data_IF_030004910830
#
_entry.id   IF_030004910830
#
_cell.length_a   1.000
_cell.length_b   1.000
_cell.length_c   1.000
_cell.angle_alpha   90.00
_cell.angle_beta   90.00
_cell.angle_gamma   90.00
#
_symmetry.space_group_name_H-M   'P 1'
#
loop_
_entity.id
_entity.type
_entity.pdbx_description
1 polymer ?
#
# COMPACT_ATOMS: atom_id res chain seq x y z
N UNK A 1 -13.23 3.07 -38.71
CA UNK A 1 -12.33 3.63 -38.41
C UNK A 1 -12.39 5.42 -36.92
N UNK A 2 -12.10 3.85 -36.06
CA UNK A 2 -12.24 4.71 -34.43
C UNK A 2 -10.93 5.80 -34.19
N UNK A 3 -10.90 6.93 -33.85
CA UNK A 3 -9.83 7.92 -33.18
C UNK A 3 -8.68 6.76 -32.25
N UNK A 4 -7.63 7.03 -32.52
CA UNK A 4 -6.89 6.35 -30.97
C UNK A 4 -6.16 7.31 -30.06
N UNK A 5 -6.51 8.71 -30.35
CA UNK A 5 -6.40 9.30 -29.06
C UNK A 5 -7.12 10.14 -28.37
N UNK A 6 -8.17 9.07 -27.45
CA UNK A 6 -8.76 9.04 -26.41
C UNK A 6 -8.06 8.90 -25.53
N UNK A 7 -6.93 9.86 -25.52
CA UNK A 7 -6.23 9.69 -23.67
C UNK A 7 -7.21 9.39 -22.79
N UNK A 8 -7.32 8.32 -22.21
CA UNK A 8 -7.63 8.26 -20.52
C UNK A 8 -7.31 9.53 -19.64
N UNK A 9 -7.86 10.17 -19.67
CA UNK A 9 -8.10 11.42 -18.67
C UNK A 9 -8.13 10.53 -17.30
N UNK A 10 -7.18 10.28 -16.41
CA UNK A 10 -6.41 10.00 -14.88
C UNK A 10 -7.93 11.00 -14.31
N UNK A 11 -8.70 9.72 -13.93
CA UNK A 11 -9.73 10.48 -12.82
C UNK A 11 -9.23 11.51 -11.64
N UNK A 12 -9.53 12.40 -12.24
CA UNK A 12 -8.95 13.60 -10.76
C UNK A 12 -9.66 12.84 -9.30
N UNK A 13 -8.48 12.04 -8.66
CA UNK A 13 -9.17 11.63 -6.87
C UNK A 13 -9.51 13.17 -7.04
N UNK A 14 -11.25 13.36 -6.05
CA UNK A 14 -11.93 14.44 -5.51
C UNK A 14 -10.93 14.83 -4.49
N UNK A 15 -10.86 16.65 -4.21
CA UNK A 15 -10.38 17.49 -3.93
C UNK A 15 -9.32 17.43 -2.54
N UNK A 16 -9.66 16.08 -2.00
CA UNK A 16 -8.67 15.71 -0.75
C UNK A 16 -7.39 15.43 -1.31
N UNK A 17 -6.01 16.12 -0.14
CA UNK A 17 -4.65 16.16 0.09
C UNK A 17 -4.75 14.47 0.42
N UNK A 18 -3.57 13.74 0.31
CA UNK A 18 -3.39 12.78 0.49
C UNK A 18 -3.08 12.28 1.66
N UNK A 19 -3.74 13.33 3.09
CA UNK A 19 -3.44 13.70 3.99
C UNK A 19 -4.82 13.89 4.58
N UNK A 20 -6.33 13.32 4.82
CA UNK A 20 -7.20 13.63 5.03
C UNK A 20 -7.02 14.60 6.71
N UNK A 21 -8.03 15.42 7.37
CA UNK A 21 -8.10 16.22 8.18
C UNK A 21 -7.70 15.82 9.49
N UNK A 22 -7.91 13.77 9.41
CA UNK A 22 -7.27 12.90 10.44
C UNK A 22 -5.77 12.60 11.08
N UNK A 23 -4.99 13.29 9.86
CA UNK A 23 -3.50 12.60 10.28
C UNK A 23 -2.88 13.35 11.12
N UNK A 24 -2.79 12.22 12.30
CA UNK A 24 -2.98 12.67 13.99
C UNK A 24 -1.45 13.19 14.50
N UNK A 25 -0.27 12.72 13.23
CA UNK A 25 0.79 12.91 13.84
C UNK A 25 1.55 11.36 14.26
N UNK A 26 2.75 11.34 14.83
CA UNK A 26 3.58 10.07 15.29
C UNK A 26 2.78 10.04 16.63
N UNK A 27 2.42 8.85 17.11
CA UNK A 27 1.93 9.07 18.33
C UNK A 27 3.30 8.47 19.37
N UNK A 28 3.21 8.40 20.56
CA UNK A 28 4.22 8.27 21.73
C UNK A 28 3.75 6.45 22.04
N UNK A 29 3.60 5.40 21.13
CA UNK A 29 3.93 4.53 21.19
C UNK A 29 5.32 4.09 21.01
N UNK A 30 6.04 2.73 21.57
CA UNK A 30 6.39 1.70 21.81
C UNK A 30 6.92 2.08 20.05
N UNK A 31 8.17 2.31 19.63
CA UNK A 31 8.60 1.07 18.29
C UNK A 31 9.47 0.34 18.54
N UNK A 32 9.01 -1.14 18.46
CA UNK A 32 9.48 -2.41 18.16
C UNK A 32 10.08 -2.96 17.22
N UNK A 33 11.19 -3.75 16.76
CA UNK A 33 11.30 -4.14 15.74
C UNK A 33 11.29 -5.83 15.52
N UNK A 34 11.82 -6.08 14.32
CA UNK A 34 12.12 -7.03 13.85
C UNK A 34 13.40 -7.39 12.89
N UNK A 35 13.97 -8.49 12.71
CA UNK A 35 15.05 -8.75 11.21
C UNK A 35 14.37 -9.76 10.54
N UNK A 36 13.96 -9.06 9.01
CA UNK A 36 13.95 -9.96 7.80
C UNK A 36 14.64 -10.61 7.79
N UNK A 37 14.87 -11.77 6.36
CA UNK A 37 15.52 -12.82 6.33
C UNK A 37 16.93 -12.66 5.07
N UNK A 38 16.92 -11.16 5.15
CA UNK A 38 18.05 -10.04 4.84
C UNK A 38 18.83 -9.78 5.34
N UNK A 39 18.48 -9.63 7.05
CA UNK A 39 18.76 -8.27 7.68
C UNK A 39 18.45 -7.15 8.06
N UNK A 40 17.56 -6.98 7.11
CA UNK A 40 17.00 -5.88 7.50
C UNK A 40 15.83 -5.43 8.37
N UNK A 41 16.14 -4.13 8.64
CA UNK A 41 15.26 -4.15 9.97
C UNK A 41 13.71 -3.59 9.81
N UNK A 42 12.62 -3.95 10.56
CA UNK A 42 11.77 -3.55 10.17
C UNK A 42 10.66 -3.50 11.53
N UNK A 43 10.31 -1.90 11.35
CA UNK A 43 10.05 -1.25 12.64
C UNK A 43 8.53 -0.65 12.84
N UNK A 44 7.52 -1.56 13.65
CA UNK A 44 6.17 -1.27 14.15
C UNK A 44 5.74 -1.09 15.31
N UNK A 45 4.31 -0.62 15.50
CA UNK A 45 4.22 -0.22 16.56
C UNK A 45 2.71 -1.18 16.75
N UNK A 46 2.68 -1.44 18.34
CA UNK A 46 1.61 -2.34 18.20
C UNK A 46 0.39 -1.82 19.34
N UNK A 47 -0.72 -1.75 19.40
CA UNK A 47 -1.69 -1.35 20.08
C UNK A 47 -2.88 -2.08 20.25
N UNK A 48 -3.73 -2.64 21.23
CA UNK A 48 -5.00 -3.08 21.56
C UNK A 48 -4.40 -4.55 21.83
N UNK A 49 -6.10 -4.74 22.19
CA UNK A 49 -6.02 -6.20 22.26
C UNK A 49 -6.89 -6.70 21.59
N UNK A 50 -6.77 -8.29 21.29
CA UNK A 50 -7.98 -9.22 20.81
C UNK A 50 -7.12 -10.11 19.66
N UNK A 51 -7.68 -10.82 18.65
CA UNK A 51 -6.94 -11.78 17.43
C UNK A 51 -6.14 -9.89 16.79
N UNK A 52 -4.65 -10.57 16.23
CA UNK A 52 -4.06 -10.02 15.61
C UNK A 52 -4.31 -9.19 14.40
N UNK A 53 -4.17 -8.15 14.34
CA UNK A 53 -4.30 -7.42 12.57
C UNK A 53 -2.91 -6.91 12.00
N UNK A 54 -2.51 -7.48 11.59
CA UNK A 54 -1.31 -6.30 10.72
C UNK A 54 -1.34 -5.44 9.21
N UNK A 55 -1.49 -4.44 9.39
CA UNK A 55 -1.41 -3.26 8.47
C UNK A 55 -0.20 -2.67 7.26
N UNK A 56 -0.54 -2.96 6.04
CA UNK A 56 0.53 -3.02 5.00
C UNK A 56 -0.22 -2.03 4.42
N UNK A 57 0.94 -0.80 4.54
CA UNK A 57 0.89 0.78 3.68
C UNK A 57 1.31 0.50 1.69
N UNK A 58 0.79 1.28 1.21
CA UNK A 58 1.06 1.40 -0.12
C UNK A 58 2.19 2.59 -0.35
N UNK A 59 2.20 2.96 -1.08
CA UNK A 59 3.44 3.77 -1.70
C UNK A 59 3.34 5.50 -1.09
N UNK A 60 4.84 5.71 -0.45
CA UNK A 60 4.45 7.12 0.18
C UNK A 60 3.89 7.01 1.15
N UNK A 61 3.67 5.83 1.64
CA UNK A 61 3.48 5.52 3.35
C UNK A 61 3.88 4.85 4.09
N UNK A 62 4.02 5.81 5.41
CA UNK A 62 4.70 5.05 6.26
C UNK A 62 3.42 4.50 7.53
N UNK A 63 3.91 4.02 8.50
CA UNK A 63 2.95 3.55 9.35
C UNK A 63 1.44 4.67 10.60
N UNK A 64 2.49 6.41 10.32
CA UNK A 64 1.78 7.26 10.82
C UNK A 64 0.67 7.62 10.00
N UNK A 65 0.52 7.65 9.00
CA UNK A 65 -0.57 7.18 7.97
C UNK A 65 -2.24 6.89 8.02
N UNK A 66 -1.18 5.38 8.91
CA UNK A 66 -1.91 4.35 9.55
C UNK A 66 -2.63 4.37 10.72
N UNK A 67 -2.18 5.56 11.61
CA UNK A 67 -2.43 5.64 12.71
C UNK A 67 -4.00 5.55 13.28
N UNK A 68 -4.76 6.29 12.59
CA UNK A 68 -6.19 6.60 12.59
C UNK A 68 -6.83 5.38 12.68
N UNK A 69 -6.36 4.63 11.60
CA UNK A 69 -6.94 3.32 11.09
C UNK A 69 -6.72 1.40 12.51
N UNK A 70 -5.49 1.97 12.77
CA UNK A 70 -4.92 1.16 14.16
C UNK A 70 -5.66 1.67 15.31
N UNK A 71 -5.67 2.92 15.49
CA UNK A 71 -6.75 2.85 16.96
C UNK A 71 -7.83 2.63 16.46
N UNK A 72 -8.65 3.12 15.40
CA UNK A 72 -10.31 2.42 15.50
C UNK A 72 -9.95 0.80 15.45
N UNK A 73 -9.37 0.08 14.51
CA UNK A 73 -9.31 -1.44 15.45
C UNK A 73 -8.66 -2.29 16.61
N UNK A 74 -7.85 -0.89 16.74
CA UNK A 74 -7.33 -1.73 18.25
C UNK A 74 -7.87 -1.29 19.45
N UNK A 75 -9.69 -0.93 19.52
CA UNK A 75 -10.70 -1.13 20.19
C UNK A 75 -11.14 -2.64 20.30
N UNK A 76 -10.46 -3.62 19.39
CA UNK A 76 -11.10 -4.83 19.08
C UNK A 76 -9.99 -5.71 18.68
N UNK A 77 -9.25 -5.22 18.16
CA UNK A 77 -7.68 -5.99 17.83
C UNK A 77 -6.26 -6.06 18.64
N UNK A 78 -5.42 -7.06 18.28
CA UNK A 78 -4.23 -6.31 18.55
C UNK A 78 -3.18 -5.93 17.05
N UNK A 79 -3.12 -4.51 16.73
CA UNK A 79 -2.71 -4.05 15.94
C UNK A 79 -1.55 -4.34 15.92
N UNK A 80 -0.60 -4.68 14.60
CA UNK A 80 0.64 -4.55 14.07
C UNK A 80 0.94 -3.53 12.96
N UNK A 81 1.25 -2.34 13.33
CA UNK A 81 1.27 -1.34 12.24
C UNK A 81 3.13 -0.91 11.96
N UNK A 82 3.35 -1.28 10.87
CA UNK A 82 4.44 -1.59 10.20
C UNK A 82 5.35 0.08 9.17
N UNK A 83 5.94 0.06 9.40
CA UNK A 83 6.98 0.15 8.43
C UNK A 83 7.80 -0.62 7.19
N UNK A 84 7.16 -0.59 5.84
CA UNK A 84 7.30 -1.20 5.24
C UNK A 84 9.34 -0.69 4.36
N UNK A 85 9.91 -1.40 4.55
CA UNK A 85 11.56 -1.36 4.15
C UNK A 85 11.47 -0.04 3.38
N UNK A 86 12.58 0.84 3.71
CA UNK A 86 13.04 1.81 3.28
C UNK A 86 12.23 3.46 3.55
N UNK A 87 10.99 2.95 4.90
CA UNK A 87 10.08 4.39 5.32
C UNK A 87 10.32 4.26 6.91
N UNK A 88 9.97 5.55 7.12
CA UNK A 88 9.69 5.87 8.82
C UNK A 88 11.11 5.20 9.52
N UNK A 89 10.93 4.23 10.46
CA UNK A 89 11.82 3.71 11.43
C UNK A 89 12.20 2.32 10.72
N UNK A 90 12.28 1.82 9.59
CA UNK A 90 12.58 0.68 9.17
C UNK A 90 13.90 0.65 8.26
N UNK A 91 14.81 -0.14 8.16
CA UNK A 91 15.86 0.15 7.06
C UNK A 91 15.88 0.11 5.84
N UNK A 92 16.52 0.74 4.93
CA UNK A 92 16.60 0.69 3.61
C UNK A 92 16.43 -0.66 2.86
N UNK A 93 17.75 -1.65 3.29
CA UNK A 93 18.01 -2.89 2.35
C UNK A 93 18.76 -2.23 1.28
N UNK A 94 19.24 -3.57 0.91
CA UNK A 94 20.07 -3.08 -1.03
C UNK A 94 19.02 -2.90 -2.07
N UNK A 95 18.97 -1.90 -2.36
CA UNK A 95 17.90 -1.22 -3.57
C UNK A 95 17.98 -2.05 -4.24
N UNK A 96 19.55 -2.32 -5.02
CA UNK A 96 19.99 -3.26 -5.97
C UNK A 96 19.33 -4.53 -6.14
N UNK A 97 19.37 -5.29 -5.01
CA UNK A 97 18.76 -6.36 -4.64
C UNK A 97 17.17 -6.57 -4.16
N UNK A 98 16.93 -5.44 -4.52
CA UNK A 98 14.93 -5.32 -4.02
C UNK A 98 13.94 -6.26 -4.94
N UNK A 99 13.14 -6.96 -4.76
CA UNK A 99 12.39 -7.83 -4.86
C UNK A 99 10.84 -8.03 -4.05
N UNK A 100 9.87 -7.76 -4.79
CA UNK A 100 8.77 -8.36 -4.13
C UNK A 100 8.88 -9.35 -2.95
N UNK A 101 9.54 -10.59 -3.27
CA UNK A 101 9.60 -11.06 -2.05
C UNK A 101 10.47 -10.87 -0.99
N UNK A 102 11.12 -10.07 -0.97
CA UNK A 102 12.12 -8.93 0.10
C UNK A 102 11.11 -8.46 1.12
N UNK A 103 10.08 -7.78 0.59
CA UNK A 103 8.67 -7.39 1.31
C UNK A 103 7.98 -8.35 1.78
N UNK A 104 8.06 -9.34 1.44
CA UNK A 104 6.72 -10.52 1.90
C UNK A 104 7.51 -11.05 2.72
N UNK A 105 9.33 -11.44 2.75
CA UNK A 105 9.94 -11.89 3.84
C UNK A 105 9.49 -10.84 4.91
N UNK A 106 9.56 -9.63 4.94
CA UNK A 106 9.29 -8.57 5.53
C UNK A 106 8.09 -8.91 6.84
N UNK A 107 7.31 -8.99 5.72
CA UNK A 107 5.28 -9.40 6.17
C UNK A 107 5.49 -10.75 6.85
N UNK A 108 6.48 -11.69 6.39
CA UNK A 108 6.66 -12.93 7.43
C UNK A 108 7.67 -12.48 8.79
N UNK A 109 8.23 -11.76 8.79
CA UNK A 109 9.11 -11.35 9.79
C UNK A 109 7.96 -11.11 10.86
N UNK A 110 7.66 -9.61 10.26
CA UNK A 110 6.01 -9.21 11.40
C UNK A 110 5.09 -10.19 11.70
N UNK A 111 4.98 -11.10 10.78
CA UNK A 111 4.00 -12.49 11.41
C UNK A 111 4.17 -13.27 12.56
N UNK A 112 5.47 -13.65 12.27
CA UNK A 112 6.03 -14.12 13.28
C UNK A 112 6.17 -13.97 14.51
N UNK A 113 6.41 -12.68 14.70
CA UNK A 113 6.22 -11.89 15.59
C UNK A 113 4.47 -11.73 16.84
N UNK A 114 4.02 -11.80 15.82
CA UNK A 114 2.51 -12.14 16.30
C UNK A 114 2.13 -13.44 17.08
N UNK A 115 3.11 -14.35 16.38
CA UNK A 115 2.83 -15.62 17.02
C UNK A 115 2.14 -16.66 16.74
N UNK A 116 0.76 -16.23 15.80
CA UNK A 116 -0.34 -16.82 15.50
C UNK A 116 -0.73 -16.33 14.32
N UNK A 117 -1.52 -17.12 12.91
CA UNK A 117 -1.97 -16.12 12.13
C UNK A 117 -2.87 -15.26 12.33
N UNK A 118 -2.02 -14.33 11.93
CA UNK A 118 -2.94 -12.44 12.14
C UNK A 118 -3.97 -12.52 10.85
N UNK A 119 -4.90 -11.30 11.27
CA UNK A 119 -5.49 -10.77 9.89
C UNK A 119 -4.59 -10.00 9.04
N UNK A 120 -4.66 -9.87 7.85
CA UNK A 120 -3.84 -8.76 7.60
C UNK A 120 -4.56 -7.82 6.52
N UNK A 121 -4.65 -6.40 6.83
CA UNK A 121 -4.97 -5.15 5.72
C UNK A 121 -3.99 -4.59 5.02
N UNK A 122 -4.20 -5.14 3.30
CA UNK A 122 -3.19 -4.02 3.05
C UNK A 122 -3.92 -3.40 1.48
N UNK A 123 -3.01 -2.13 1.75
CA UNK A 123 -3.42 -1.17 0.92
C UNK A 123 -2.45 -0.83 0.03
N UNK A 124 -2.91 -0.75 -1.78
CA UNK A 124 -2.69 0.34 -2.87
C UNK A 124 -1.30 -0.73 -3.08
N UNK A 125 -0.14 -0.80 -3.13
CA UNK A 125 1.41 -1.87 -3.32
C UNK A 125 1.67 -2.39 -2.11
N UNK A 126 1.25 -2.36 -0.91
CA UNK A 126 0.83 -3.22 0.00
C UNK A 126 -0.05 -4.60 -0.34
N UNK A 127 -1.10 -4.27 -0.74
CA UNK A 127 -1.85 -5.12 -1.58
C UNK A 127 -1.05 -6.00 -2.35
N UNK A 128 -0.38 -5.88 -3.21
CA UNK A 128 0.44 -6.70 -4.41
C UNK A 128 1.70 -7.58 -3.51
N UNK A 129 2.44 -7.17 -2.10
CA UNK A 129 3.26 -7.56 -1.18
C UNK A 129 1.89 -8.83 -0.67
N UNK A 130 1.08 -8.95 -0.17
CA UNK A 130 -0.12 -9.46 0.53
C UNK A 130 -0.38 -10.59 -0.21
N UNK A 131 -0.70 -10.39 -1.57
CA UNK A 131 -1.80 -11.43 -2.55
C UNK A 131 -0.34 -12.31 -2.92
N UNK A 132 0.96 -11.88 -3.02
CA UNK A 132 2.64 -12.71 -3.31
C UNK A 132 2.40 -13.73 -2.19
N UNK A 133 2.40 -12.94 -0.87
CA UNK A 133 2.67 -13.53 0.21
C UNK A 133 1.32 -14.77 0.69
N UNK A 134 0.35 -14.24 0.29
CA UNK A 134 -1.38 -15.55 0.69
C UNK A 134 -0.69 -16.58 -0.49
N UNK A 135 -0.44 -15.98 -1.74
CA UNK A 135 -0.37 -16.95 -2.95
C UNK A 135 0.82 -17.96 -2.74
N UNK A 136 1.60 -17.13 -1.87
CA UNK A 136 3.07 -18.11 -1.10
C UNK A 136 2.85 -19.27 0.02
N UNK A 137 1.84 -19.16 0.52
CA UNK A 137 0.67 -20.27 1.28
C UNK A 137 1.46 -19.44 3.26
N UNK A 138 1.75 -18.37 3.17
CA UNK A 138 2.15 -17.51 4.24
C UNK A 138 0.48 -17.80 5.01
N UNK A 139 0.71 -18.43 6.47
CA UNK A 139 -0.52 -18.60 7.04
C UNK A 139 -1.48 -16.76 7.31
N UNK A 140 -2.55 -16.70 7.50
CA UNK A 140 -2.72 -15.41 7.16
C UNK A 140 -4.04 -16.24 7.78
N UNK A 141 -5.03 -15.17 8.87
CA UNK A 141 -6.68 -15.71 9.18
C UNK A 141 -7.45 -15.16 8.08
N UNK A 142 -7.08 -14.21 7.70
CA UNK A 142 -8.07 -13.35 6.82
C UNK A 142 -7.29 -12.70 6.10
N UNK A 143 -7.40 -11.50 4.96
CA UNK A 143 -6.95 -10.74 4.18
C UNK A 143 -7.59 -9.79 3.79
N UNK A 144 -7.57 -8.55 3.67
CA UNK A 144 -8.14 -7.10 3.46
C UNK A 144 -7.28 -6.86 2.68
N UNK A 145 -7.94 -6.43 1.09
CA UNK A 145 -7.35 -5.63 0.10
C UNK A 145 -7.79 -4.21 -0.24
N UNK A 146 -7.36 -2.71 -0.10
CA UNK A 146 -7.90 -2.13 -0.68
C UNK A 146 -7.07 -1.87 -2.02
N UNK A 147 -7.82 -1.94 -3.25
CA UNK A 147 -7.23 -1.52 -4.69
C UNK A 147 -5.75 -1.71 -4.66
N UNK A 148 -5.38 -3.15 -4.70
CA UNK A 148 -3.98 -3.16 -5.65
C UNK A 148 -3.82 -2.69 -6.73
N UNK A 149 -2.73 -2.19 -7.35
CA UNK A 149 -3.02 -1.16 -8.45
C UNK A 149 -2.33 -1.96 -9.15
N UNK A 150 -2.95 -3.20 -9.72
CA UNK A 150 -2.86 -4.05 -11.17
C UNK A 150 -3.54 -3.63 -12.39
N UNK A 151 -2.76 -3.66 -13.64
CA UNK A 151 -3.20 -3.36 -14.54
C UNK A 151 -3.08 -1.86 -14.89
N UNK A 152 -1.97 -1.13 -13.90
CA UNK A 152 -1.42 0.39 -14.08
C UNK A 152 -1.52 0.26 -15.34
N UNK A 153 -1.04 1.85 -16.00
CA UNK A 153 -0.47 1.91 -17.07
C UNK A 153 1.18 1.14 -17.23
N UNK A 154 1.26 1.18 -17.86
CA UNK A 154 2.95 0.64 -18.65
C UNK A 154 3.82 1.49 -17.89
N UNK A 155 4.82 1.55 -17.87
CA UNK A 155 6.25 2.54 -17.59
C UNK A 155 6.96 2.29 -19.43
N UNK A 156 7.47 3.79 -19.17
CA UNK A 156 7.82 3.84 -20.45
C UNK A 156 9.47 3.21 -20.34
N UNK A 157 9.58 2.37 -19.39
CA UNK A 157 10.98 1.72 -19.72
C UNK A 157 12.07 2.66 -18.99
N UNK A 158 12.21 4.42 -18.55
CA UNK A 158 13.01 4.89 -18.29
C UNK A 158 13.26 5.41 -16.64
N UNK A 159 12.26 5.11 -16.38
CA UNK A 159 11.42 6.05 -15.11
C UNK A 159 11.66 5.64 -14.36
N UNK A 160 12.40 4.09 -13.87
CA UNK A 160 12.54 3.63 -12.75
C UNK A 160 14.65 4.15 -12.16
N UNK A 161 15.04 3.76 -13.79
CA UNK A 161 16.22 4.49 -13.68
C UNK A 161 16.64 6.35 -13.72
N UNK A 162 15.33 6.93 -13.83
CA UNK A 162 15.64 8.12 -13.73
C UNK A 162 14.85 8.51 -12.30
N UNK A 163 14.02 7.83 -11.66
CA UNK A 163 13.80 7.93 -10.24
C UNK A 163 15.10 7.58 -9.22
N UNK A 164 16.11 6.46 -9.88
CA UNK A 164 16.95 6.27 -8.94
C UNK A 164 17.95 6.76 -8.99
N UNK A 165 18.36 7.74 -10.19
CA UNK A 165 19.01 8.53 -10.36
C UNK A 165 19.03 9.96 -9.31
N UNK A 166 17.96 10.15 -9.37
CA UNK A 166 17.09 11.51 -8.84
C UNK A 166 17.26 11.15 -6.92
N UNK A 167 17.20 9.58 -7.10
CA UNK A 167 17.48 9.40 -5.46
C UNK A 167 18.83 9.55 -4.90
N UNK A 168 19.81 8.65 -5.86
CA UNK A 168 21.00 8.75 -5.90
C UNK A 168 21.02 10.47 -5.36
N UNK A 169 21.36 11.24 -6.31
CA UNK A 169 21.56 12.48 -6.29
C UNK A 169 21.07 13.63 -4.98
N UNK A 170 20.29 12.76 -3.96
CA UNK A 170 19.65 13.64 -3.39
C UNK A 170 18.44 14.58 -3.76
N UNK A 171 17.94 14.43 -5.16
CA UNK A 171 17.14 15.01 -5.62
C UNK A 171 15.34 14.86 -4.78
N UNK A 172 15.20 14.85 -3.59
CA UNK A 172 13.93 14.03 -3.30
C UNK A 172 12.64 14.92 -3.93
N UNK A 173 12.66 16.01 -4.15
CA UNK A 173 11.45 16.39 -4.22
C UNK A 173 11.17 16.26 -5.65
N UNK A 174 11.90 16.38 -6.55
CA UNK A 174 12.28 15.85 -7.49
C UNK A 174 11.72 13.97 -7.79
N UNK A 175 12.54 13.74 -7.24
CA UNK A 175 12.21 12.23 -7.06
C UNK A 175 10.52 11.77 -6.84
N UNK A 176 9.78 12.47 -5.35
CA UNK A 176 8.20 12.19 -5.33
C UNK A 176 7.53 13.27 -6.46
N UNK A 177 8.14 14.09 -7.06
CA UNK A 177 7.31 14.92 -8.19
C UNK A 177 7.28 13.61 -9.44
N UNK A 178 8.36 13.06 -9.80
CA UNK A 178 8.12 12.19 -10.43
C UNK A 178 7.29 11.01 -10.26
N UNK A 179 7.62 10.15 -9.57
CA UNK A 179 6.53 8.74 -9.00
C UNK A 179 5.32 9.42 -8.76
N UNK A 180 4.90 10.48 -8.37
CA UNK A 180 3.26 10.95 -8.48
C UNK A 180 3.26 11.44 -9.15
N UNK A 181 3.52 12.34 -10.64
CA UNK A 181 2.68 12.68 -11.77
C UNK A 181 3.50 11.53 -12.81
N UNK A 182 4.29 11.11 -13.11
CA UNK A 182 5.25 9.78 -13.98
C UNK A 182 4.89 8.75 -13.94
N UNK A 183 4.67 8.52 -12.94
CA UNK A 183 4.90 6.25 -12.51
C UNK A 183 3.44 6.17 -12.36
N UNK A 184 2.93 6.64 -10.85
CA UNK A 184 1.62 6.23 -10.34
C UNK A 184 0.49 6.94 -10.87
N UNK A 185 0.58 8.41 -11.41
CA UNK A 185 -0.14 9.27 -11.90
C UNK A 185 -1.39 9.86 -11.20
N UNK A 186 -0.94 9.43 -9.76
CA UNK A 186 -2.55 10.57 -9.21
C UNK A 186 -2.54 11.83 -8.67
N UNK A 187 -1.32 12.71 -8.93
CA UNK A 187 -0.99 13.69 -8.97
C UNK A 187 -0.50 14.84 -9.66
N UNK A 188 -2.14 15.80 -10.03
CA UNK A 188 -1.70 16.57 -11.16
C UNK A 188 -0.76 18.29 -10.72
N UNK A 189 -0.59 18.68 -11.47
CA UNK A 189 0.39 19.88 -11.47
C UNK A 189 -0.13 20.60 -10.00
N UNK A 190 -1.34 20.60 -10.42
CA UNK A 190 -2.23 21.63 -8.92
C UNK A 190 -2.38 21.42 -7.68
N UNK A 191 -2.55 19.66 -7.92
CA UNK A 191 -2.57 19.07 -6.35
C UNK A 191 -1.01 18.72 -6.17
N UNK A 192 0.19 18.97 -6.67
CA UNK A 192 1.40 18.94 -6.13
C UNK A 192 1.49 19.94 -5.79
N UNK A 193 1.23 20.94 -6.30
CA UNK A 193 2.06 22.58 -6.09
C UNK A 193 1.24 22.49 -4.58
N UNK A 194 -0.04 22.37 -4.33
CA UNK A 194 -0.94 22.73 -3.17
C UNK A 194 0.05 21.81 -2.32
N UNK A 195 0.14 20.49 -2.44
CA UNK A 195 0.75 19.34 -1.60
C UNK A 195 2.60 19.77 -1.16
N UNK A 196 3.27 20.64 -1.90
CA UNK A 196 4.31 21.17 -2.06
C UNK A 196 4.27 21.99 -0.56
N UNK A 197 2.93 22.45 -0.12
CA UNK A 197 2.33 23.69 0.29
C UNK A 197 2.29 22.88 2.09
N UNK A 198 1.79 21.68 2.15
CA UNK A 198 1.56 21.31 3.33
C UNK A 198 2.24 21.02 4.32
N UNK A 199 2.29 21.02 5.37
CA UNK A 199 3.62 20.38 6.18
C UNK A 199 3.97 18.88 6.31
N UNK A 200 3.15 18.42 6.45
CA UNK A 200 3.85 16.57 5.64
C UNK A 200 4.64 16.94 4.18
N UNK A 201 4.87 17.59 3.49
CA UNK A 201 5.47 17.49 2.52
C UNK A 201 6.91 17.16 2.59
N UNK A 202 7.76 17.35 3.93
CA UNK A 202 8.59 16.98 4.40
C UNK A 202 9.02 15.33 4.83
N UNK A 203 7.87 15.01 4.78
CA UNK A 203 7.97 13.77 5.38
C UNK A 203 7.69 12.65 3.54
N UNK A 204 7.17 13.31 2.86
CA UNK A 204 7.06 12.17 1.99
C UNK A 204 8.08 12.76 1.47
N UNK A 205 9.01 13.87 0.92
CA UNK A 205 10.32 14.09 0.85
C UNK A 205 11.39 13.12 1.49
N UNK A 206 10.90 12.63 2.53
CA UNK A 206 12.38 11.62 3.51
C UNK A 206 11.63 10.43 3.00
N UNK A 207 10.32 9.65 2.31
CA UNK A 207 10.11 8.57 1.76
C UNK A 207 10.48 8.51 0.08
N UNK A 208 10.96 9.51 -0.04
CA UNK A 208 11.66 9.10 -2.04
C UNK A 208 12.64 8.29 -2.12
N UNK A 209 13.25 7.94 -1.21
CA UNK A 209 14.43 6.53 -1.43
C UNK A 209 13.02 5.51 -1.72
N UNK A 210 12.03 5.22 -1.01
CA UNK A 210 11.45 4.23 -0.92
C UNK A 210 10.18 4.09 -2.31
N UNK A 211 10.25 5.34 -3.20
CA UNK A 211 9.51 5.57 -4.48
C UNK A 211 10.03 4.74 -5.51
N UNK A 212 11.74 3.98 -5.22
CA UNK A 212 12.58 3.28 -6.09
C UNK A 212 11.71 1.55 -6.10
N UNK A 213 11.15 1.62 -4.66
CA UNK A 213 10.64 0.22 -4.77
C UNK A 213 9.30 -0.16 -5.38
N UNK A 214 8.20 0.85 -4.76
CA UNK A 214 7.15 1.28 -5.53
C UNK A 214 6.97 1.05 -7.07
N UNK A 215 8.03 1.79 -7.55
CA UNK A 215 8.01 1.91 -9.28
C UNK A 215 8.97 0.16 -9.69
N UNK A 216 9.50 -0.39 -8.78
CA UNK A 216 10.49 -1.38 -9.47
C UNK A 216 9.03 -2.58 -9.21
N UNK A 217 8.47 -2.36 -8.12
CA UNK A 217 6.72 -3.00 -8.42
C UNK A 217 6.11 -3.18 -9.57
N UNK A 218 5.65 -1.56 -9.56
CA UNK A 218 4.89 -0.79 -10.41
C UNK A 218 5.60 -2.03 -12.08
N UNK A 219 6.73 -1.54 -11.79
CA UNK A 219 7.30 -2.39 -13.63
C UNK A 219 7.18 -3.50 -13.45
N UNK A 220 7.73 -4.58 -12.44
CA UNK A 220 8.03 -5.60 -12.72
C UNK A 220 6.50 -6.64 -12.50
N UNK A 221 5.61 -6.26 -11.65
CA UNK A 221 4.67 -7.07 -11.27
C UNK A 221 3.19 -6.74 -11.48
N UNK A 222 3.05 -5.19 -11.78
CA UNK A 222 1.56 -4.36 -12.31
C UNK A 222 1.21 -4.79 -12.86
N UNK A 223 1.39 -6.34 -13.45
CA UNK A 223 -0.08 -7.42 -14.51
C UNK A 223 -0.44 -8.12 -13.23
N UNK A 224 -1.57 -8.11 -13.85
CA UNK A 224 -2.82 -9.16 -13.08
C UNK A 224 -2.08 -10.58 -12.58
N UNK A 225 -1.58 -10.76 -11.59
CA UNK A 225 -1.07 -12.15 -11.35
C UNK A 225 -1.54 -13.86 -11.28
N UNK A 226 -2.84 -13.94 -12.41
CA UNK A 226 -3.29 -14.83 -12.94
C UNK A 226 -3.18 -16.34 -12.73
N UNK A 227 -2.00 -16.42 -11.95
CA UNK A 227 -0.97 -17.96 -12.18
C UNK A 227 -0.72 -17.85 -10.65
N UNK A 228 -1.24 -17.44 -9.80
CA UNK A 228 -1.42 -16.79 -7.68
C UNK A 228 -2.18 -16.88 -7.91
N UNK A 229 -3.44 -15.90 -8.18
CA UNK A 229 -4.48 -15.82 -7.42
C UNK A 229 -5.53 -17.33 -7.15
N UNK A 230 -5.54 -18.33 -8.11
CA UNK A 230 -6.19 -19.17 -7.25
C UNK A 230 -5.42 -19.97 -6.77
N UNK A 231 -4.43 -19.64 -6.00
CA UNK A 231 -3.54 -20.57 -4.76
C UNK A 231 -4.08 -19.50 -3.50
N UNK A 232 -4.37 -18.69 -3.62
CA UNK A 232 -5.18 -17.78 -2.62
C UNK A 232 -6.04 -18.39 -1.70
N UNK A 233 -6.08 -19.32 -0.71
CA UNK A 233 -7.14 -20.27 -0.22
C UNK A 233 -7.39 -19.14 1.19
N UNK A 234 -6.87 -17.97 1.42
CA UNK A 234 -7.68 -17.39 2.92
C UNK A 234 -8.70 -16.71 2.59
N UNK A 235 -9.65 -16.21 3.14
CA UNK A 235 -11.05 -15.65 3.08
C UNK A 235 -10.50 -14.31 2.73
N UNK A 236 -10.79 -13.46 1.82
CA UNK A 236 -10.29 -12.32 1.21
C UNK A 236 -11.90 -11.24 0.85
N UNK A 237 -11.06 -10.38 1.49
CA UNK A 237 -11.83 -8.88 1.02
C UNK A 237 -11.26 -8.14 0.30
N UNK A 238 -12.31 -7.74 -1.02
CA UNK A 238 -11.87 -6.81 -1.76
C UNK A 238 -12.67 -5.33 -1.43
N UNK A 239 -11.98 -4.62 -1.41
CA UNK A 239 -12.36 -3.41 -1.33
C UNK A 239 -12.05 -2.71 -2.20
N UNK A 240 -12.85 -1.58 -2.79
CA UNK A 240 -12.64 -0.20 -4.34
C UNK A 240 -13.59 1.02 -3.85
N UNK A 241 -13.00 1.91 -3.96
CA UNK A 241 -13.74 2.97 -3.85
C UNK A 241 -14.78 3.27 -5.55
N UNK A 242 -15.93 3.95 -5.39
CA UNK A 242 -16.73 4.33 -6.40
C UNK A 242 -16.08 4.73 -7.41
N UNK A 243 -15.12 6.16 -6.96
CA UNK A 243 -14.80 6.85 -7.94
C UNK A 243 -12.64 7.20 -8.13
N UNK A 244 -12.42 5.42 -7.95
CA UNK A 244 -11.39 5.52 -8.36
C UNK A 244 -11.58 5.16 -9.80
N UNK A 245 -10.33 5.24 -10.82
CA UNK A 245 -9.63 5.35 -11.95
C UNK A 245 -10.43 3.84 -12.40
N UNK A 246 -10.86 3.44 -13.52
CA UNK A 246 -11.68 2.50 -14.06
C UNK A 246 -10.60 1.27 -13.73
N UNK A 247 -9.23 1.38 -14.42
CA UNK A 247 -8.59 0.02 -14.26
C UNK A 247 -8.49 -0.59 -12.93
N UNK A 248 -8.22 0.59 -11.61
CA UNK A 248 -8.04 -0.29 -10.49
C UNK A 248 -9.76 -0.58 -10.16
N UNK A 249 -10.67 -0.62 -10.29
CA UNK A 249 -11.90 -0.87 -10.43
C UNK A 249 -11.96 -2.11 -10.93
N UNK A 250 -11.57 -2.32 -12.08
CA UNK A 250 -11.21 -4.11 -13.09
C UNK A 250 -10.39 -4.64 -12.37
N UNK A 251 -9.68 -4.51 -12.28
CA UNK A 251 -8.59 -5.09 -11.14
C UNK A 251 -8.98 -5.86 -10.06
N UNK A 252 -9.81 -4.72 -9.09
CA UNK A 252 -10.47 -5.02 -7.84
C UNK A 252 -12.20 -6.62 -8.31
N UNK A 253 -12.28 -6.17 -9.61
CA UNK A 253 -13.35 -7.44 -9.98
C UNK A 253 -12.91 -8.74 -9.95
N UNK A 254 -11.58 -8.15 -11.24
CA UNK A 254 -10.62 -9.76 -11.28
C UNK A 254 -10.20 -10.34 -10.05
N UNK A 255 -9.70 -9.80 -9.10
CA UNK A 255 -8.63 -10.36 -8.03
C UNK A 255 -10.02 -10.89 -7.22
N UNK A 256 -11.27 -10.31 -7.34
CA UNK A 256 -12.56 -10.90 -6.67
C UNK A 256 -13.19 -12.41 -7.19
N UNK A 257 -13.20 -11.96 -8.68
CA UNK A 257 -13.32 -13.35 -9.06
C UNK A 257 -12.43 -14.55 -9.23
N UNK A 258 -11.06 -14.36 -9.02
CA UNK A 258 -10.04 -15.37 -9.60
C UNK A 258 -9.21 -15.69 -8.30
N UNK A 259 -9.57 -14.88 -6.96
CA UNK A 259 -9.30 -15.80 -5.81
C UNK A 259 -10.73 -16.19 -5.18
N UNK A 260 -10.32 -17.44 -5.02
CA UNK A 260 -11.85 -18.58 -4.45
C UNK A 260 -12.48 -18.20 -3.39
N UNK A 261 -12.03 -17.19 -2.46
CA UNK A 261 -13.02 -17.43 -1.25
C UNK A 261 -13.11 -16.15 -1.37
N UNK A 262 -12.91 -14.66 -2.14
CA UNK A 262 -12.82 -13.01 -2.28
C UNK A 262 -14.18 -13.04 -2.50
N UNK A 263 -14.25 -11.72 -2.04
CA UNK A 263 -15.56 -10.85 -2.59
C UNK A 263 -15.16 -9.45 -2.37
N UNK A 264 -15.90 -8.83 -3.57
CA UNK A 264 -15.80 -7.49 -3.40
C UNK A 264 -16.87 -6.85 -2.47
N UNK A 265 -16.36 -5.59 -2.27
CA UNK A 265 -17.37 -4.25 -1.56
C UNK A 265 -16.46 -3.66 -1.93
N UNK A 266 -17.66 -2.58 -2.95
CA UNK A 266 -17.70 -1.34 -3.83
C UNK A 266 -18.05 -0.16 -2.26
N UNK A 267 -17.32 0.71 -2.36
CA UNK A 267 -17.43 1.63 -1.42
C UNK A 267 -17.88 3.12 -1.83
N UNK A 268 -18.76 3.75 -1.71
CA UNK A 268 -19.87 4.51 -2.73
C UNK A 268 -18.84 5.48 -2.22
N UNK A 269 -18.66 6.43 -3.20
CA UNK A 269 -17.86 8.14 -2.76
C UNK A 269 -16.44 8.47 -2.66
N UNK A 270 -15.68 6.94 -2.29
CA UNK A 270 -14.45 6.90 -2.33
C UNK A 270 -13.55 6.46 -3.19
N UNK A 271 -12.33 7.18 -3.23
CA UNK A 271 -11.23 7.03 -4.28
C UNK A 271 -10.28 6.22 -3.85
N UNK A 272 -8.69 6.44 -4.65
CA UNK A 272 -8.16 5.66 -4.47
C UNK A 272 -7.21 5.72 -2.89
N UNK A 273 -7.39 6.76 -2.53
CA UNK A 273 -7.14 7.24 -1.22
C UNK A 273 -7.87 6.47 0.01
N UNK A 274 -7.37 5.87 0.98
CA UNK A 274 -7.89 4.67 1.85
C UNK A 274 -8.72 6.07 3.22
N UNK A 275 -9.82 5.96 3.01
CA UNK A 275 -10.55 6.81 4.04
C UNK A 275 -10.77 5.75 5.15
N UNK A 276 -10.27 6.27 5.96
CA UNK A 276 -9.86 5.18 7.23
C UNK A 276 -12.09 4.99 8.03
N UNK A 277 -12.10 6.73 8.26
CA UNK A 277 -13.90 6.40 8.53
C UNK A 277 -14.78 5.48 8.19
N UNK A 278 -14.61 5.48 6.70
CA UNK A 278 -15.68 4.44 6.33
C UNK A 278 -15.10 2.95 6.15
N UNK A 279 -13.92 3.09 6.31
CA UNK A 279 -13.24 1.57 5.49
C UNK A 279 -12.53 0.63 6.85
N UNK A 280 -12.65 1.30 7.98
CA UNK A 280 -12.28 0.57 9.34
C UNK A 280 -13.17 0.11 9.86
N UNK A 281 -14.83 0.63 10.07
CA UNK A 281 -16.40 -0.14 10.24
C UNK A 281 -16.06 -1.64 9.52
N UNK A 282 -15.82 -1.47 8.05
CA UNK A 282 -15.65 -2.64 7.16
C UNK A 282 -14.86 -3.50 7.51
N UNK A 283 -13.72 -3.23 7.63
CA UNK A 283 -13.17 -4.44 8.30
C UNK A 283 -12.75 -4.98 9.90
N UNK A 284 -13.50 -4.09 10.86
CA UNK A 284 -13.75 -4.42 11.92
C UNK A 284 -14.87 -5.32 11.59
N UNK A 285 -16.14 -5.50 10.84
CA UNK A 285 -17.30 -6.76 10.72
C UNK A 285 -16.30 -7.72 10.00
N UNK A 286 -15.29 -7.41 9.23
CA UNK A 286 -15.16 -8.67 8.10
C UNK A 286 -13.86 -9.15 9.11
N UNK A 287 -13.18 -8.77 9.99
CA UNK A 287 -12.07 -9.50 10.47
C UNK A 287 -12.80 -10.10 11.93
N UNK A 288 -14.09 -9.31 12.66
CA UNK A 288 -14.57 -9.90 13.91
C UNK A 288 -15.69 -11.41 13.31
N UNK A 289 -16.10 -11.49 12.57
CA UNK A 289 -16.93 -12.56 12.11
C UNK A 289 -15.91 -13.85 11.57
#
# INVERSE_FOLDING_TARGET
MVDPAATAEAGVVGDGLPLGEDYAGPRDLPVETVVSADGTTIAYEKSGSGPPVVIIGGGLNDKAMFTPLAQSLSRRFTVFNYDRRGRGGSDHGDPEQYTIDREVEDLVAVLDAVGEPGHVFANCSGGMIAIHAAAAGVPMAKLGLYEPPYSSPPLNGDEVDRLKRLVAEDRREEAVTLFGKEIVKFMTDETLERFKQHPAWQAFESMAPSCVYDAIINDRYGSIPHTLLPKIAVETLVLSGSESAPWIQEACVTLSEEIPRARLLRIEGEGHLFNQQTGAPLLVEFFGG
#
